data_IF_911228209522
#
_entry.id   IF_911228209522
#
_cell.length_a   1.000
_cell.length_b   1.000
_cell.length_c   1.000
_cell.angle_alpha   90.00
_cell.angle_beta   90.00
_cell.angle_gamma   90.00
#
_symmetry.space_group_name_H-M   'P 1'
#
loop_
_entity.id
_entity.type
_entity.pdbx_description
1 polymer ?
#
# COMPACT_ATOMS: atom_id res chain seq x y z
N UNK A 1 7.95 -11.00 1.37
CA UNK A 1 6.77 -12.17 1.04
C UNK A 1 5.49 -11.17 1.05
N UNK A 2 5.24 -10.10 0.39
CA UNK A 2 3.75 -9.01 0.06
C UNK A 2 3.64 -8.96 -1.09
N UNK A 3 4.09 -9.36 -2.25
CA UNK A 3 4.05 -9.36 -3.62
C UNK A 3 2.77 -10.53 -4.26
N UNK A 4 3.28 -11.96 -3.47
CA UNK A 4 2.84 -13.31 -3.93
C UNK A 4 1.28 -13.15 -3.17
N UNK A 5 0.93 -12.48 -2.56
CA UNK A 5 -0.83 -12.47 -2.08
C UNK A 5 -1.62 -11.92 -2.50
N UNK A 6 -0.85 -10.77 -3.67
CA UNK A 6 -1.79 -9.84 -4.32
C UNK A 6 -2.35 -10.64 -5.56
N UNK A 7 -1.15 -11.31 -6.23
CA UNK A 7 -1.68 -12.30 -7.73
C UNK A 7 -2.57 -13.49 -6.70
N UNK A 8 -2.40 -13.88 -5.68
CA UNK A 8 -4.16 -14.61 -5.48
C UNK A 8 -5.55 -14.02 -5.28
N UNK A 9 -5.45 -12.37 -5.14
CA UNK A 9 -7.16 -12.16 -5.45
C UNK A 9 -7.08 -11.64 -7.00
N UNK A 10 -5.91 -11.05 -7.58
CA UNK A 10 -5.87 -10.44 -9.47
C UNK A 10 -6.37 -11.63 -10.05
N UNK A 11 -5.91 -13.04 -10.07
CA UNK A 11 -6.16 -13.70 -10.86
C UNK A 11 -7.26 -14.09 -11.14
N UNK A 12 -8.27 -14.42 -10.18
CA UNK A 12 -9.50 -15.45 -9.98
C UNK A 12 -10.11 -13.96 -10.14
N UNK A 13 -9.61 -12.60 -10.16
CA UNK A 13 -11.04 -11.92 -11.02
C UNK A 13 -10.75 -11.26 -11.89
N UNK A 14 -9.95 -11.73 -12.74
CA UNK A 14 -9.53 -11.62 -14.00
C UNK A 14 -10.26 -12.46 -14.51
N UNK A 15 -9.88 -13.73 -14.40
CA UNK A 15 -10.70 -14.81 -14.71
C UNK A 15 -11.87 -15.30 -14.36
N UNK A 16 -12.98 -14.63 -13.87
CA UNK A 16 -14.56 -14.18 -13.37
C UNK A 16 -14.71 -13.27 -14.58
N UNK A 17 -14.09 -12.38 -14.51
CA UNK A 17 -14.43 -11.38 -15.70
C UNK A 17 -14.00 -11.79 -17.49
N UNK A 18 -13.30 -12.76 -17.35
CA UNK A 18 -13.29 -13.12 -18.72
C UNK A 18 -14.27 -14.40 -19.26
N UNK A 19 -14.50 -15.38 -17.96
CA UNK A 19 -15.35 -16.09 -18.18
C UNK A 19 -17.30 -15.17 -18.23
N UNK A 20 -17.16 -14.51 -17.74
CA UNK A 20 -18.54 -13.26 -17.60
C UNK A 20 -18.36 -12.68 -19.26
N UNK A 21 -17.51 -12.01 -19.56
CA UNK A 21 -16.95 -11.90 -21.32
C UNK A 21 -17.59 -13.00 -22.34
N UNK A 22 -16.70 -14.18 -22.22
CA UNK A 22 -16.84 -14.91 -22.74
C UNK A 22 -18.58 -15.64 -22.91
N UNK A 23 -18.99 -16.24 -21.69
CA UNK A 23 -20.26 -16.53 -21.57
C UNK A 23 -21.35 -15.30 -21.58
N UNK A 24 -20.83 -14.24 -21.66
CA UNK A 24 -22.43 -13.10 -21.84
C UNK A 24 -21.97 -12.17 -23.28
N UNK A 25 -21.03 -12.75 -24.41
CA UNK A 25 -21.14 -12.20 -25.47
C UNK A 25 -21.93 -11.43 -26.13
N UNK A 26 -23.39 -11.57 -25.50
CA UNK A 26 -24.61 -11.40 -26.36
C UNK A 26 -24.99 -10.12 -25.86
N UNK A 27 -25.83 -8.80 -26.99
CA UNK A 27 -25.62 -6.98 -26.84
C UNK A 27 -26.89 -7.61 -25.93
N UNK A 28 -26.81 -6.84 -24.84
CA UNK A 28 -27.66 -6.65 -23.76
C UNK A 28 -28.29 -4.91 -23.82
N UNK A 29 -28.87 -4.26 -23.75
CA UNK A 29 -29.73 -3.43 -23.83
C UNK A 29 -29.68 -2.67 -22.48
N UNK A 30 -28.87 -1.92 -21.95
CA UNK A 30 -28.83 -1.21 -20.48
C UNK A 30 -29.41 -0.23 -20.59
N UNK A 31 -30.66 0.15 -19.73
CA UNK A 31 -31.03 1.21 -19.85
C UNK A 31 -30.35 1.85 -17.95
N UNK A 32 -29.94 3.32 -17.96
CA UNK A 32 -29.64 3.70 -16.90
C UNK A 32 -30.76 4.85 -16.49
N UNK A 33 -32.34 4.59 -16.88
CA UNK A 33 -33.12 5.06 -16.65
C UNK A 33 -33.78 4.24 -15.34
N UNK A 34 -34.39 3.74 -14.56
CA UNK A 34 -34.89 3.63 -13.17
C UNK A 34 -36.38 3.96 -13.31
N UNK A 35 -36.99 5.07 -13.94
CA UNK A 35 -37.88 5.11 -13.49
C UNK A 35 -39.04 5.64 -14.83
N UNK A 36 -38.27 5.27 -16.16
CA UNK A 36 -39.04 5.28 -17.72
C UNK A 36 -38.85 4.00 -18.37
N UNK A 37 -39.27 3.09 -18.48
CA UNK A 37 -39.53 1.74 -18.67
C UNK A 37 -39.57 1.73 -20.46
N UNK A 38 -40.49 2.59 -21.11
CA UNK A 38 -41.42 3.40 -22.43
C UNK A 38 -40.24 3.69 -23.46
N UNK A 39 -40.04 5.07 -22.65
CA UNK A 39 -39.07 6.12 -23.42
C UNK A 39 -37.16 5.94 -22.55
N UNK A 40 -36.12 5.28 -22.23
CA UNK A 40 -35.07 5.67 -21.41
C UNK A 40 -34.54 6.80 -22.07
N UNK A 41 -33.94 7.80 -21.41
CA UNK A 41 -33.23 8.91 -21.51
C UNK A 41 -31.59 8.48 -22.34
N UNK A 42 -31.41 7.37 -21.66
CA UNK A 42 -29.87 6.40 -21.58
C UNK A 42 -30.08 5.29 -21.75
N UNK A 43 -29.93 4.50 -23.00
CA UNK A 43 -29.94 3.14 -22.87
C UNK A 43 -28.56 2.79 -24.05
N UNK A 44 -27.51 1.83 -23.37
CA UNK A 44 -26.72 1.43 -24.02
C UNK A 44 -26.47 -0.03 -24.45
N UNK A 45 -26.31 0.01 -25.69
CA UNK A 45 -26.54 -1.40 -26.11
C UNK A 45 -24.69 -1.71 -26.06
N UNK A 46 -24.65 -2.57 -25.38
CA UNK A 46 -23.10 -3.45 -25.59
C UNK A 46 -23.42 -4.78 -24.67
N UNK A 47 -22.41 -5.65 -24.98
CA UNK A 47 -22.16 -6.96 -24.26
C UNK A 47 -22.09 -6.23 -22.93
N UNK A 48 -22.51 -7.28 -21.59
CA UNK A 48 -22.42 -7.16 -20.48
C UNK A 48 -21.29 -7.36 -19.72
N UNK A 49 -20.68 -7.59 -20.47
CA UNK A 49 -18.68 -7.50 -20.25
C UNK A 49 -18.37 -6.57 -19.86
N UNK A 50 -18.21 -5.52 -20.57
CA UNK A 50 -18.05 -4.45 -20.65
C UNK A 50 -18.66 -3.49 -19.41
N UNK A 51 -19.69 -3.45 -18.84
CA UNK A 51 -19.90 -2.82 -17.81
C UNK A 51 -18.93 -3.54 -16.26
N UNK A 52 -19.21 -4.61 -16.53
CA UNK A 52 -18.74 -5.40 -15.50
C UNK A 52 -17.20 -5.20 -15.23
N UNK A 53 -15.87 -4.76 -16.56
CA UNK A 53 -14.61 -4.69 -16.78
C UNK A 53 -14.52 -2.86 -16.36
N UNK A 54 -15.78 -2.48 -16.26
CA UNK A 54 -15.33 -1.11 -16.29
C UNK A 54 -15.62 -0.72 -14.54
N UNK A 55 -16.55 -1.67 -14.46
CA UNK A 55 -17.11 -1.92 -12.41
C UNK A 55 -15.68 -1.75 -11.87
N UNK A 56 -14.51 -3.37 -12.44
CA UNK A 56 -13.70 -4.16 -11.84
C UNK A 56 -12.37 -2.92 -12.02
N UNK A 57 -12.52 -2.36 -13.16
CA UNK A 57 -11.16 -1.14 -13.05
C UNK A 57 -11.49 -0.09 -12.50
N UNK A 58 -12.71 0.49 -12.73
CA UNK A 58 -13.29 1.70 -11.10
C UNK A 58 -12.13 1.29 -10.17
N UNK A 59 -13.12 -0.15 -9.48
CA UNK A 59 -12.59 -0.51 -8.11
C UNK A 59 -10.70 -0.93 -7.85
N UNK A 60 -10.36 -1.26 -9.17
CA UNK A 60 -8.48 -0.88 -8.81
C UNK A 60 -8.19 0.43 -8.92
N UNK A 61 -8.96 1.11 -9.80
CA UNK A 61 -8.06 2.71 -9.95
C UNK A 61 -8.33 3.13 -8.25
N UNK A 62 -9.68 3.24 -7.86
CA UNK A 62 -10.34 3.65 -6.43
C UNK A 62 -9.41 3.01 -5.28
N UNK A 63 -8.83 1.22 -5.29
CA UNK A 63 -8.37 0.63 -4.74
C UNK A 63 -6.88 0.88 -4.46
N UNK A 64 -6.25 1.18 -5.64
CA UNK A 64 -5.08 1.24 -6.13
C UNK A 64 -4.37 2.97 -5.62
N UNK A 65 -5.33 3.99 -6.01
CA UNK A 65 -4.71 4.97 -5.92
C UNK A 65 -4.84 5.24 -4.36
N UNK A 66 -6.57 5.29 -3.22
CA UNK A 66 -5.89 5.56 -2.11
C UNK A 66 -4.95 4.38 -1.29
N UNK A 67 -4.18 3.57 -1.53
CA UNK A 67 -3.55 3.09 -1.54
C UNK A 67 -1.96 3.30 -1.57
N UNK A 68 -1.94 4.03 -2.86
CA UNK A 68 -0.73 5.17 -2.95
C UNK A 68 -0.98 6.52 -2.13
N UNK A 69 -2.07 6.97 -1.96
CA UNK A 69 -2.35 8.36 -0.83
C UNK A 69 -1.84 7.93 0.72
N UNK A 70 -2.12 6.54 1.08
CA UNK A 70 -2.03 6.53 2.07
C UNK A 70 -0.26 5.67 2.35
N UNK A 71 0.15 5.30 1.50
CA UNK A 71 1.48 5.02 1.50
C UNK A 71 2.55 6.58 1.11
N UNK A 72 2.24 7.15 0.50
CA UNK A 72 2.74 8.48 0.92
C UNK A 72 2.73 9.34 1.48
N UNK A 73 2.12 8.92 2.60
CA UNK A 73 2.90 9.82 3.86
C UNK A 73 3.53 9.07 4.63
N UNK A 74 3.06 7.95 4.72
CA UNK A 74 4.20 7.01 5.66
C UNK A 74 5.71 6.55 5.50
N UNK A 75 6.26 6.65 4.11
CA UNK A 75 7.16 7.38 3.64
C UNK A 75 8.29 8.05 3.87
N UNK A 76 7.29 9.22 3.86
CA UNK A 76 7.81 10.01 4.81
C UNK A 76 8.40 10.59 6.21
N UNK A 77 7.10 9.79 7.45
CA UNK A 77 7.45 9.27 8.41
C UNK A 77 8.51 8.66 8.90
N UNK A 78 8.92 7.24 7.64
CA UNK A 78 9.54 6.54 7.73
C UNK A 78 11.41 6.92 7.70
N UNK A 79 11.30 8.09 6.94
CA UNK A 79 12.86 8.99 6.68
C UNK A 79 13.04 9.66 8.49
N UNK A 80 11.64 10.06 8.57
CA UNK A 80 11.89 10.81 9.84
C UNK A 80 12.13 9.97 11.20
N UNK A 81 11.79 9.34 11.63
CA UNK A 81 11.94 7.87 12.74
C UNK A 81 13.38 7.28 11.89
N UNK A 82 14.23 7.04 10.93
CA UNK A 82 15.40 6.98 10.87
C UNK A 82 16.38 7.99 10.88
N UNK A 83 15.80 8.86 10.97
CA UNK A 83 16.86 10.59 12.04
C UNK A 83 17.37 9.95 13.43
N UNK A 84 15.68 10.33 14.20
CA UNK A 84 15.30 9.98 15.62
C UNK A 84 16.34 8.81 16.00
N UNK A 85 16.14 7.89 15.69
CA UNK A 85 16.74 6.04 16.22
C UNK A 85 18.43 6.60 15.83
N UNK A 86 19.08 7.46 14.61
CA UNK A 86 20.20 7.42 14.65
C UNK A 86 20.88 8.65 15.72
N UNK A 87 20.17 10.00 15.45
CA UNK A 87 20.87 10.59 16.86
C UNK A 87 20.54 10.19 18.00
N UNK A 88 19.67 9.38 18.95
CA UNK A 88 19.20 8.48 19.71
C UNK A 88 20.57 7.92 20.22
N UNK A 89 21.08 7.13 19.33
CA UNK A 89 21.93 5.69 19.25
C UNK A 89 23.00 6.26 19.18
N UNK A 90 23.37 7.73 18.94
CA UNK A 90 24.82 8.47 19.22
C UNK A 90 24.92 8.77 20.41
N UNK A 91 23.91 9.48 20.97
CA UNK A 91 23.60 9.89 22.44
C UNK A 91 23.74 8.91 23.65
N UNK A 92 23.77 7.46 23.56
CA UNK A 92 23.70 6.57 23.84
C UNK A 92 25.36 6.09 24.00
N UNK A 93 25.78 5.49 22.92
CA UNK A 93 27.20 5.41 22.37
C UNK A 93 28.03 6.91 23.06
N UNK A 94 28.05 8.23 23.30
CA UNK A 94 28.33 8.89 23.68
C UNK A 94 28.67 9.28 24.86
N UNK A 95 27.63 8.82 25.66
CA UNK A 95 26.90 8.46 27.40
C UNK A 95 27.92 7.37 27.64
N UNK A 96 27.56 6.13 27.06
CA UNK A 96 28.81 5.18 27.76
C UNK A 96 30.05 5.33 27.30
N UNK A 97 30.63 5.88 26.55
CA UNK A 97 31.97 6.37 26.28
C UNK A 97 32.43 7.23 27.64
N UNK A 98 31.25 8.38 28.07
CA UNK A 98 32.15 9.24 29.24
C UNK A 98 31.92 8.05 30.66
N UNK A 99 30.94 7.51 30.70
CA UNK A 99 30.88 6.54 32.01
C UNK A 99 32.16 5.58 32.14
N UNK A 100 32.46 5.30 30.76
CA UNK A 100 33.81 4.32 30.59
C UNK A 100 35.09 4.73 31.16
N UNK A 101 35.31 6.29 31.54
CA UNK A 101 36.27 6.85 31.34
C UNK A 101 37.04 7.58 32.63
N UNK A 102 36.28 7.24 33.86
CA UNK A 102 36.75 7.74 35.12
C UNK A 102 37.22 6.80 35.98
N UNK A 103 36.61 5.17 36.28
CA UNK A 103 37.19 4.13 36.58
C UNK A 103 38.56 3.46 35.72
N UNK A 104 38.77 3.62 34.54
CA UNK A 104 39.84 3.80 33.82
C UNK A 104 41.20 4.37 34.35
N UNK A 105 40.73 5.92 34.15
CA UNK A 105 41.83 6.65 34.74
C UNK A 105 42.04 6.71 36.31
N UNK A 106 41.29 5.97 37.15
CA UNK A 106 41.52 5.82 38.61
C UNK A 106 42.51 4.79 38.87
N UNK A 107 41.82 3.74 37.84
CA UNK A 107 42.67 2.52 38.27
C UNK A 107 44.29 2.16 37.46
N UNK A 108 44.19 3.32 36.15
CA UNK A 108 45.52 3.57 36.08
C UNK A 108 46.44 4.13 36.98
N UNK A 109 46.19 4.80 36.93
CA UNK A 109 46.42 5.98 38.20
C UNK A 109 47.17 5.50 39.36
N UNK A 110 46.29 4.31 40.03
CA UNK A 110 46.65 3.93 41.11
C UNK A 110 47.09 2.67 40.86
N UNK A 111 47.32 1.92 39.49
CA UNK A 111 48.61 1.05 39.15
C UNK A 111 50.10 1.31 38.70
N UNK A 112 50.20 2.40 38.49
CA UNK A 112 51.71 3.19 38.30
C UNK A 112 52.45 3.66 39.46
N UNK A 113 53.55 2.28 39.52
CA UNK A 113 54.52 2.12 40.42
C UNK A 113 55.73 3.50 40.80
N UNK A 114 56.01 4.03 42.01
CA UNK A 114 56.81 4.60 42.56
C UNK A 114 58.62 3.95 41.60
#
# INVERSE_FOLDING_TARGET
MKRLRTWFVTLPVIAVVSLLAIANRQVVTFSFDPFSSSSPFLAIEAPFFIFILISVFLGIVIGGGSAWFAGGQLRAKTRRLKRETRTLKKALESSHSQTGTPARSEARRLAAPN
#
